data_IF_138326597416
#
_entry.id   IF_138326597416
#
_cell.length_a   1.000
_cell.length_b   1.000
_cell.length_c   1.000
_cell.angle_alpha   90.00
_cell.angle_beta   90.00
_cell.angle_gamma   90.00
#
_symmetry.space_group_name_H-M   'P 1'
#
loop_
_entity.id
_entity.type
_entity.pdbx_description
1 polymer ?
#
# COMPACT_ATOMS: atom_id res chain seq x y z
N UNK A 1 -17.55 15.07 5.64
CA UNK A 1 -15.58 14.26 5.96
C UNK A 1 -15.29 14.06 4.55
N UNK A 2 -13.76 14.77 4.75
CA UNK A 2 -13.21 14.45 3.32
C UNK A 2 -12.96 12.58 3.03
N UNK A 3 -13.10 11.98 2.23
CA UNK A 3 -12.88 10.83 1.88
C UNK A 3 -11.43 10.65 2.16
N UNK A 4 -11.26 9.40 2.86
CA UNK A 4 -10.07 8.45 2.90
C UNK A 4 -9.30 8.33 1.13
N UNK A 5 -8.24 9.18 0.71
CA UNK A 5 -7.75 8.77 -0.38
C UNK A 5 -6.77 7.55 -0.01
N UNK A 6 -6.83 6.53 -0.95
CA UNK A 6 -5.54 5.21 -0.78
C UNK A 6 -5.16 5.27 -2.25
N UNK A 7 -3.70 5.09 -2.66
CA UNK A 7 -3.03 4.63 -3.64
C UNK A 7 -2.39 3.27 -3.80
N UNK A 8 -3.36 2.45 -4.98
CA UNK A 8 -2.05 1.01 -4.99
C UNK A 8 -1.05 1.02 -6.05
N UNK A 9 -0.87 0.41 -6.29
CA UNK A 9 0.15 0.24 -7.84
C UNK A 9 0.40 -1.24 -8.19
N UNK A 10 -0.41 -2.19 -9.56
CA UNK A 10 0.75 -3.43 -9.82
C UNK A 10 0.37 -3.30 -11.04
N UNK A 11 0.39 -4.54 -11.76
CA UNK A 11 0.42 -5.32 -13.09
C UNK A 11 -0.95 -6.49 -12.86
N UNK A 12 -1.21 -6.99 -13.76
CA UNK A 12 -2.18 -7.90 -13.71
C UNK A 12 -1.88 -9.04 -13.04
N UNK A 13 -0.50 -9.60 -12.67
CA UNK A 13 0.35 -10.71 -12.19
C UNK A 13 -0.01 -10.57 -10.62
N UNK A 14 -0.04 -9.07 -9.88
CA UNK A 14 -0.52 -8.80 -9.07
C UNK A 14 -2.22 -8.49 -8.79
N UNK A 15 -3.02 -8.52 -9.76
CA UNK A 15 -4.64 -8.31 -9.17
C UNK A 15 -5.09 -9.47 -7.89
N UNK A 16 -4.53 -9.92 -7.53
CA UNK A 16 -5.16 -10.78 -6.44
C UNK A 16 -4.79 -10.50 -4.91
N UNK A 17 -3.55 -10.30 -5.23
CA UNK A 17 -3.17 -9.42 -3.87
C UNK A 17 -3.50 -7.67 -3.72
N UNK A 18 -3.42 -7.33 -4.66
CA UNK A 18 -4.46 -6.12 -4.75
C UNK A 18 -5.81 -5.91 -4.01
N UNK A 19 -6.48 -7.06 -4.55
CA UNK A 19 -7.85 -7.38 -3.79
C UNK A 19 -7.92 -8.03 -2.86
N UNK A 20 -6.96 -8.51 -1.96
CA UNK A 20 -6.70 -8.60 -0.78
C UNK A 20 -6.41 -7.59 0.03
N UNK A 21 -5.67 -6.44 -0.76
CA UNK A 21 -5.33 -5.36 0.23
C UNK A 21 -6.57 -4.41 -0.11
N UNK A 22 -7.52 -4.27 -1.25
CA UNK A 22 -8.97 -3.76 -0.96
C UNK A 22 -9.69 -3.95 0.06
N UNK A 23 -9.77 -5.52 -0.11
CA UNK A 23 -10.90 -5.71 0.66
C UNK A 23 -10.63 -5.40 2.25
N UNK A 24 -9.50 -5.89 2.76
CA UNK A 24 -8.89 -5.07 4.06
C UNK A 24 -9.28 -3.49 4.48
N UNK A 25 -8.79 -3.25 2.98
CA UNK A 25 -9.30 -1.30 3.10
C UNK A 25 -10.63 -1.08 3.25
N UNK A 26 -11.67 -2.04 2.63
CA UNK A 26 -13.40 -1.92 2.51
C UNK A 26 -13.46 -2.49 3.62
N UNK A 27 -13.12 -3.27 4.38
CA UNK A 27 -13.66 -4.36 5.54
C UNK A 27 -13.50 -3.19 6.81
N UNK A 28 -12.44 -2.11 6.84
CA UNK A 28 -12.75 -1.37 7.86
C UNK A 28 -12.76 -0.13 7.67
N UNK A 29 -13.00 0.50 6.68
CA UNK A 29 -13.22 1.69 6.17
C UNK A 29 -14.65 1.47 4.83
N UNK A 30 -15.79 2.74 5.16
CA UNK A 30 -16.29 3.29 4.02
C UNK A 30 -16.00 4.40 4.05
N UNK A 31 -17.01 5.12 2.34
CA UNK A 31 -16.50 6.39 1.92
C UNK A 31 -14.78 6.62 1.66
N UNK A 32 -14.28 5.69 1.28
CA UNK A 32 -13.24 5.73 0.31
C UNK A 32 -12.74 6.33 -0.88
N UNK A 33 -11.55 6.17 -1.23
CA UNK A 33 -11.64 6.49 -2.82
C UNK A 33 -9.91 6.34 -3.12
N UNK A 34 -10.39 5.00 -4.01
CA UNK A 34 -8.84 4.24 -4.00
C UNK A 34 -8.39 4.06 -5.78
N UNK A 35 -7.15 4.59 -5.57
CA UNK A 35 -6.94 4.32 -6.89
C UNK A 35 -5.71 3.43 -7.51
N UNK A 36 -5.66 2.89 -8.77
CA UNK A 36 -4.86 1.81 -8.65
C UNK A 36 -4.07 1.95 -9.97
N UNK A 37 -2.60 2.15 -10.01
CA UNK A 37 -1.94 3.46 -10.88
C UNK A 37 -1.08 1.46 -11.18
N UNK A 38 -1.81 1.46 -12.84
CA UNK A 38 -1.73 -0.21 -13.69
C UNK A 38 -1.54 0.28 -14.61
N UNK A 39 -0.77 -0.51 -15.70
CA UNK A 39 -0.91 -0.80 -16.98
C UNK A 39 -1.44 -1.56 -17.49
N UNK A 40 -2.14 -3.07 -17.47
CA UNK A 40 -2.88 -3.95 -17.80
C UNK A 40 -3.48 -4.60 -17.50
N UNK A 41 -4.16 -3.79 -15.95
CA UNK A 41 -5.39 -4.91 -15.23
C UNK A 41 -6.64 -4.73 -16.32
N UNK A 42 -7.58 -5.59 -16.41
CA UNK A 42 -8.49 -5.78 -17.74
C UNK A 42 -9.65 -4.63 -16.67
N UNK A 43 -10.18 -4.23 -17.51
CA UNK A 43 -11.42 -3.03 -17.45
C UNK A 43 -13.15 -4.30 -16.81
N UNK A 44 -12.92 -5.25 -16.83
CA UNK A 44 -13.63 -6.15 -16.40
C UNK A 44 -13.57 -6.51 -14.97
N UNK A 45 -12.24 -6.66 -14.29
CA UNK A 45 -12.11 -6.15 -13.07
C UNK A 45 -12.68 -5.04 -12.17
N UNK A 46 -12.40 -3.72 -13.02
CA UNK A 46 -12.67 -2.81 -12.51
C UNK A 46 -14.03 -2.82 -12.33
N UNK A 47 -14.70 -2.95 -13.53
CA UNK A 47 -16.09 -2.76 -13.62
C UNK A 47 -16.79 -3.79 -12.31
N UNK A 48 -16.26 -4.99 -11.97
CA UNK A 48 -17.10 -6.01 -11.19
C UNK A 48 -16.39 -5.32 -9.55
N UNK A 49 -15.39 -4.62 -9.74
CA UNK A 49 -14.70 -3.94 -7.96
C UNK A 49 -15.79 -2.81 -7.66
N UNK A 50 -15.87 -1.95 -8.89
CA UNK A 50 -16.62 -0.73 -8.82
C UNK A 50 -17.53 -1.35 -7.83
N UNK A 51 -18.74 -1.93 -8.37
CA UNK A 51 -20.19 -2.27 -8.17
C UNK A 51 -19.89 -2.75 -6.78
N UNK A 52 -19.25 -3.30 -6.30
CA UNK A 52 -18.78 -3.96 -4.60
C UNK A 52 -18.73 -2.40 -3.65
N UNK A 53 -17.47 -2.00 -4.19
CA UNK A 53 -17.05 -0.69 -3.33
C UNK A 53 -18.04 0.61 -3.64
N UNK A 54 -18.91 0.66 -4.56
CA UNK A 54 -19.87 1.27 -4.22
C UNK A 54 -21.14 1.04 -3.20
N UNK A 55 -21.67 -0.28 -3.00
CA UNK A 55 -22.12 -0.71 -1.79
C UNK A 55 -21.48 -0.34 -0.63
N UNK A 56 -20.10 0.52 -0.32
CA UNK A 56 -19.74 0.65 0.86
C UNK A 56 -19.08 2.31 0.55
N UNK A 57 -20.38 2.85 -0.31
CA UNK A 57 -20.58 4.31 -0.62
C UNK A 57 -18.69 4.74 -0.72
N UNK A 58 -18.00 3.97 -1.70
CA UNK A 58 -16.56 3.97 -1.55
C UNK A 58 -15.89 3.70 -3.59
N UNK A 59 -15.23 4.62 -3.61
CA UNK A 59 -14.84 4.85 -5.20
C UNK A 59 -13.30 4.00 -5.96
N UNK A 60 -13.62 3.52 -6.81
CA UNK A 60 -12.40 2.39 -7.35
C UNK A 60 -11.92 3.76 -8.52
N UNK A 61 -11.03 3.85 -8.27
CA UNK A 61 -10.13 4.71 -10.19
C UNK A 61 -9.28 4.30 -11.14
N UNK A 62 -9.48 3.34 -11.99
CA UNK A 62 -8.72 3.19 -12.75
C UNK A 62 -7.46 3.72 -13.75
N UNK A 63 -6.26 4.10 -13.25
CA UNK A 63 -5.45 4.95 -13.81
C UNK A 63 -4.21 3.99 -14.76
N UNK A 64 -4.42 3.89 -15.76
CA UNK A 64 -3.30 3.82 -16.93
C UNK A 64 -2.16 4.43 -16.88
N UNK A 65 -1.49 3.94 -16.39
CA UNK A 65 0.25 4.37 -16.96
C UNK A 65 0.28 3.72 -18.19
N UNK A 66 0.63 4.51 -18.96
CA UNK A 66 0.95 4.63 -20.64
C UNK A 66 2.65 4.08 -20.64
N UNK A 67 2.59 3.25 -21.88
CA UNK A 67 3.82 2.48 -22.09
C UNK A 67 4.88 3.92 -22.07
N UNK A 68 6.19 3.84 -21.39
CA UNK A 68 7.08 4.51 -21.35
C UNK A 68 7.05 5.58 -20.37
N UNK A 69 6.00 5.47 -19.68
CA UNK A 69 5.58 6.94 -18.28
C UNK A 69 6.65 6.06 -17.45
N UNK A 70 6.75 4.88 -17.20
CA UNK A 70 7.67 3.98 -16.38
C UNK A 70 8.83 3.40 -17.35
N UNK A 71 10.03 3.86 -17.00
CA UNK A 71 10.99 3.14 -17.77
C UNK A 71 11.15 1.57 -17.58
N UNK A 72 11.37 1.03 -18.44
CA UNK A 72 11.69 -0.71 -18.31
C UNK A 72 13.36 -0.69 -18.63
N UNK A 73 13.95 0.79 -18.78
CA UNK A 73 15.31 0.69 -18.90
C UNK A 73 16.19 0.78 -17.33
N UNK A 74 15.37 1.56 -16.51
CA UNK A 74 15.78 1.68 -15.10
C UNK A 74 15.60 0.26 -14.45
N UNK A 75 17.00 0.26 -13.69
CA UNK A 75 17.37 -1.11 -13.08
C UNK A 75 16.45 -1.71 -12.30
N UNK A 76 16.75 -2.71 -12.10
CA UNK A 76 15.79 -3.32 -10.60
C UNK A 76 16.69 -3.90 -10.06
N UNK A 77 16.74 -4.34 -8.27
CA UNK A 77 17.97 -4.65 -7.41
C UNK A 77 18.33 -6.27 -7.91
N UNK A 78 19.30 -6.68 -8.13
CA UNK A 78 19.70 -8.42 -8.30
C UNK A 78 18.95 -9.02 -7.72
N UNK A 79 18.24 -8.76 -6.33
CA UNK A 79 17.48 -9.61 -5.20
C UNK A 79 16.23 -9.86 -5.28
N UNK A 80 15.86 -8.75 -6.45
CA UNK A 80 14.50 -8.45 -6.60
C UNK A 80 13.50 -9.37 -7.78
N UNK A 81 13.61 -10.38 -7.56
CA UNK A 81 12.99 -11.50 -8.61
C UNK A 81 11.60 -11.38 -8.39
N UNK A 82 11.08 -10.84 -7.33
CA UNK A 82 9.77 -10.67 -6.82
C UNK A 82 9.56 -9.00 -7.06
N UNK A 83 10.31 -8.16 -7.66
CA UNK A 83 9.91 -6.34 -7.32
C UNK A 83 9.82 -6.61 -9.37
N UNK A 84 8.95 -5.82 -9.85
CA UNK A 84 8.99 -4.79 -11.19
C UNK A 84 8.56 -3.68 -11.50
N UNK A 85 9.07 -3.04 -12.72
CA UNK A 85 8.74 -1.64 -12.66
C UNK A 85 7.81 -0.67 -12.33
N UNK A 86 6.88 -1.54 -11.75
CA UNK A 86 5.40 -1.19 -11.12
C UNK A 86 5.94 -0.51 -9.68
N UNK A 87 7.08 -0.74 -9.47
CA UNK A 87 7.25 -0.18 -8.04
C UNK A 87 7.35 1.28 -8.13
N UNK A 88 7.93 1.71 -9.61
CA UNK A 88 8.50 3.16 -9.96
C UNK A 88 7.08 3.95 -10.02
N UNK A 89 5.52 3.51 -10.12
CA UNK A 89 4.74 3.66 -10.49
C UNK A 89 4.37 4.83 -9.46
N UNK A 90 4.39 4.54 -8.03
CA UNK A 90 4.09 5.53 -6.78
C UNK A 90 4.77 6.96 -7.19
N UNK A 91 5.88 7.48 -8.02
CA UNK A 91 6.65 8.67 -8.26
C UNK A 91 5.50 9.23 -9.29
N UNK A 92 4.23 9.04 -9.75
CA UNK A 92 3.35 9.68 -10.83
C UNK A 92 1.59 9.83 -10.03
N UNK A 93 1.95 9.66 -8.81
CA UNK A 93 0.95 9.82 -8.13
C UNK A 93 0.62 11.46 -8.18
N UNK A 94 1.51 12.96 -8.14
CA UNK A 94 1.19 14.25 -8.37
C UNK A 94 0.50 14.21 -9.62
N UNK A 95 0.80 13.05 -10.53
CA UNK A 95 -0.06 13.89 -11.66
C UNK A 95 -1.66 13.27 -12.07
N UNK A 96 -1.59 12.19 -11.29
CA UNK A 96 -3.09 11.20 -11.76
C UNK A 96 -3.72 11.37 -10.23
N UNK A 97 -3.35 11.78 -9.01
CA UNK A 97 -3.94 11.84 -8.24
C UNK A 97 -4.40 13.09 -7.74
N UNK A 98 -5.61 13.80 -7.31
CA UNK A 98 -6.44 15.00 -7.38
C UNK A 98 -6.42 15.62 -5.97
N UNK A 99 -6.13 14.46 -4.90
CA UNK A 99 -6.54 15.12 -3.43
C UNK A 99 -5.17 15.16 -2.69
N UNK A 100 -5.22 16.30 -1.89
CA UNK A 100 -4.04 16.56 -1.42
C UNK A 100 -3.40 16.29 -0.53
N UNK A 101 -4.07 14.85 0.25
CA UNK A 101 -3.62 13.78 0.89
C UNK A 101 -3.90 12.42 0.43
N UNK A 102 -3.20 11.38 0.12
CA UNK A 102 -3.08 10.45 0.20
C UNK A 102 -2.11 9.23 0.82
N UNK A 103 -3.10 8.48 0.71
CA UNK A 103 -2.11 6.70 1.57
C UNK A 103 -1.59 6.26 0.96
N UNK A 104 -0.32 5.80 -0.29
CA UNK A 104 -0.06 4.72 -0.78
C UNK A 104 0.13 3.47 -0.03
N UNK A 105 -0.18 2.53 -0.37
CA UNK A 105 0.00 1.42 -0.01
C UNK A 105 0.86 0.57 -0.95
N UNK A 106 2.08 -0.63 -0.62
CA UNK A 106 1.80 -1.77 -1.82
C UNK A 106 0.84 -2.64 -1.98
N UNK A 107 1.08 -3.76 -2.58
CA UNK A 107 0.12 -4.68 -2.63
C UNK A 107 -0.26 -5.96 -2.29
N UNK A 108 1.28 -6.01 -1.20
CA UNK A 108 1.58 -7.08 -0.39
C UNK A 108 1.15 -6.36 1.00
N UNK A 109 0.17 -5.83 1.32
CA UNK A 109 -0.49 -5.21 2.64
C UNK A 109 -1.75 -5.61 2.96
N UNK A 110 -1.75 -5.33 4.13
CA UNK A 110 -3.01 -6.00 5.01
C UNK A 110 -3.70 -4.97 5.81
N UNK A 111 -4.30 -4.04 6.03
CA UNK A 111 -4.83 -3.18 6.57
C UNK A 111 -5.77 -4.28 7.90
N UNK A 112 -5.92 -3.45 8.77
CA UNK A 112 -6.56 -4.66 10.14
C UNK A 112 -7.22 -4.44 10.95
N UNK A 113 -7.64 -2.81 11.16
CA UNK A 113 -8.21 -1.67 11.50
C UNK A 113 -8.32 -0.49 11.14
N UNK A 114 -9.36 0.48 11.63
CA UNK A 114 -9.55 1.47 11.03
C UNK A 114 -7.93 2.68 11.06
N UNK A 115 -7.89 3.57 10.10
CA UNK A 115 -6.10 4.36 9.79
C UNK A 115 -7.10 5.29 10.29
N UNK A 116 -8.05 6.46 10.78
CA UNK A 116 -8.27 7.38 10.54
C UNK A 116 -7.71 8.34 11.80
N UNK A 117 -6.82 8.01 12.52
CA UNK A 117 -5.89 8.60 13.41
C UNK A 117 -4.48 8.85 12.42
N UNK A 118 -4.14 7.49 11.74
CA UNK A 118 -3.57 8.18 9.98
C UNK A 118 -3.59 8.96 9.54
N UNK A 119 -4.80 8.96 9.54
CA UNK A 119 -5.18 10.27 7.93
C UNK A 119 -5.15 11.53 8.68
N UNK A 120 -5.50 11.50 10.12
CA UNK A 120 -5.59 12.82 10.76
C UNK A 120 -4.52 13.57 11.05
N UNK A 121 -3.25 12.60 10.77
CA UNK A 121 -1.83 13.52 11.56
C UNK A 121 -1.58 14.98 9.68
N UNK A 122 -1.18 15.34 10.57
CA UNK A 122 -0.91 16.75 9.75
C UNK A 122 0.83 16.93 9.17
N UNK A 123 0.68 16.87 8.12
CA UNK A 123 2.26 16.54 7.28
C UNK A 123 2.41 18.41 7.24
N UNK A 124 2.21 19.37 7.59
CA UNK A 124 2.84 20.83 7.52
C UNK A 124 3.69 20.98 6.10
N UNK A 125 4.77 20.87 6.45
CA UNK A 125 6.17 20.89 5.79
C UNK A 125 6.72 20.31 5.15
N UNK A 126 6.02 18.96 5.50
CA UNK A 126 6.64 17.87 5.22
C UNK A 126 5.98 17.14 3.82
N UNK A 127 7.02 16.31 3.30
CA UNK A 127 7.11 15.97 2.00
C UNK A 127 5.88 14.16 2.36
N UNK A 128 6.09 13.54 3.11
CA UNK A 128 5.17 12.35 4.45
C UNK A 128 5.24 12.11 5.15
N UNK A 129 4.78 10.91 6.04
CA UNK A 129 5.06 10.37 6.93
C UNK A 129 5.22 8.54 6.67
N UNK A 130 5.98 8.51 6.95
CA UNK A 130 5.97 6.81 7.02
C UNK A 130 6.79 6.21 7.83
N UNK A 131 7.03 4.71 8.38
CA UNK A 131 7.72 4.29 9.07
C UNK A 131 8.92 3.99 8.84
N UNK A 132 9.60 3.93 9.99
CA UNK A 132 11.40 3.35 9.74
C UNK A 132 11.34 1.84 9.31
N UNK A 133 12.87 1.74 8.68
CA UNK A 133 13.04 0.55 8.32
C UNK A 133 13.31 -0.58 9.71
N UNK A 134 12.74 -1.41 9.66
CA UNK A 134 12.96 -1.85 11.09
C UNK A 134 13.93 -2.44 11.57
N UNK A 135 15.58 -2.69 10.47
CA UNK A 135 16.42 -2.69 11.06
C UNK A 135 17.02 -1.60 11.03
N UNK A 136 17.10 -0.43 10.82
CA UNK A 136 17.62 0.89 11.51
C UNK A 136 19.37 1.06 11.98
N UNK A 137 19.57 0.59 10.79
CA UNK A 137 21.38 0.20 10.68
C UNK A 137 21.25 2.08 9.89
N UNK A 138 20.22 2.68 9.69
CA UNK A 138 20.46 4.19 9.29
C UNK A 138 18.85 4.39 9.07
N UNK A 139 19.12 5.54 9.02
CA UNK A 139 17.85 6.73 9.36
C UNK A 139 16.70 6.63 8.03
N UNK A 140 16.53 5.82 7.58
CA UNK A 140 15.60 5.55 6.21
C UNK A 140 14.33 4.95 6.55
N UNK A 141 13.35 5.53 5.76
CA UNK A 141 12.01 4.95 5.56
C UNK A 141 11.53 3.67 4.76
N UNK A 142 10.90 2.91 5.25
CA UNK A 142 10.19 2.09 4.32
C UNK A 142 9.04 2.50 3.12
N UNK A 143 9.53 2.52 1.76
CA UNK A 143 8.38 2.67 0.99
C UNK A 143 6.87 2.48 0.87
N UNK A 144 6.55 1.29 1.65
CA UNK A 144 5.57 0.37 0.99
C UNK A 144 4.10 1.17 1.68
N UNK A 145 4.36 1.90 2.93
CA UNK A 145 3.53 2.64 3.39
C UNK A 145 3.54 4.33 3.73
N UNK A 146 3.10 4.98 3.18
CA UNK A 146 3.50 6.44 2.85
C UNK A 146 2.35 7.23 3.21
N UNK A 147 2.02 8.34 4.17
CA UNK A 147 0.70 9.04 3.84
C UNK A 147 1.75 10.54 3.55
N UNK A 148 1.13 10.57 2.16
CA UNK A 148 2.16 11.63 0.84
C UNK A 148 1.41 13.02 1.00
N UNK A 149 1.68 13.70 1.41
CA UNK A 149 1.51 15.37 0.95
C UNK A 149 1.53 15.74 -0.17
N UNK A 150 0.46 15.10 -0.95
CA UNK A 150 0.72 15.04 -2.69
C UNK A 150 0.23 16.61 -3.16
N UNK A 151 -0.38 17.57 -1.89
CA UNK A 151 -0.18 19.02 -2.38
C UNK A 151 1.04 19.69 -2.34
N UNK A 152 2.16 19.53 -1.77
CA UNK A 152 3.17 19.65 -1.61
C UNK A 152 4.16 18.85 -2.93
N UNK A 153 3.86 17.58 -3.09
CA UNK A 153 4.61 17.02 -3.82
C UNK A 153 4.07 17.21 -5.49
N UNK A 154 3.05 18.23 -5.99
CA UNK A 154 2.86 18.93 -6.82
C UNK A 154 3.48 20.34 -6.93
N UNK A 155 3.51 21.11 -5.94
CA UNK A 155 3.75 22.34 -6.02
C UNK A 155 5.97 22.26 -5.93
N UNK A 156 6.04 21.58 -5.32
CA UNK A 156 8.02 21.36 -5.69
C UNK A 156 8.56 20.55 -6.31
N UNK A 157 7.59 19.97 -7.34
CA UNK A 157 7.81 18.83 -8.31
C UNK A 157 8.60 18.06 -8.40
N UNK A 158 8.37 17.25 -7.22
CA UNK A 158 8.89 16.05 -6.55
C UNK A 158 8.85 14.48 -7.44
N UNK A 159 7.87 14.69 -8.40
CA UNK A 159 7.79 13.31 -9.36
C UNK A 159 9.58 13.96 -10.44
N UNK A 160 9.03 14.71 -10.88
CA UNK A 160 10.25 15.07 -11.38
C UNK A 160 11.71 14.46 -11.29
N UNK A 161 11.90 15.41 -9.89
CA UNK A 161 13.04 15.16 -8.77
C UNK A 161 13.64 13.72 -8.91
N UNK A 162 12.60 12.76 -8.69
CA UNK A 162 12.28 11.59 -8.15
C UNK A 162 12.79 10.72 -9.83
N UNK A 163 12.33 11.05 -10.67
CA UNK A 163 12.81 10.58 -12.17
C UNK A 163 14.18 11.23 -12.39
N UNK A 164 14.55 12.17 -12.12
CA UNK A 164 16.16 12.93 -13.11
C UNK A 164 17.00 12.40 -11.76
N UNK A 165 16.71 12.01 -10.62
CA UNK A 165 17.76 11.00 -9.79
C UNK A 165 17.83 9.51 -9.93
N UNK A 166 16.60 9.04 -10.26
CA UNK A 166 16.60 7.55 -10.90
C UNK A 166 17.50 7.45 -12.13
N UNK A 167 17.24 8.12 -13.06
CA UNK A 167 17.74 8.21 -14.34
C UNK A 167 19.58 8.32 -14.46
N UNK A 168 19.74 9.06 -13.43
CA UNK A 168 20.87 9.19 -12.80
C UNK A 168 21.50 7.92 -12.07
N UNK A 169 21.07 7.49 -11.83
CA UNK A 169 21.65 6.56 -10.23
C UNK A 169 21.04 5.59 -10.90
N UNK A 170 19.83 4.76 -11.39
CA UNK A 170 19.69 3.83 -11.21
C UNK A 170 20.17 2.44 -11.21
N UNK A 171 21.72 2.71 -11.88
CA UNK A 171 23.02 1.26 -11.83
C UNK A 171 23.25 1.14 -10.47
N UNK A 172 23.43 1.93 -9.21
CA UNK A 172 23.90 1.70 -8.06
C UNK A 172 22.95 1.57 -7.41
N UNK A 173 21.47 2.14 -7.69
CA UNK A 173 20.32 1.85 -6.44
C UNK A 173 20.63 0.63 -5.99
N UNK A 174 20.27 0.46 -4.59
CA UNK A 174 20.43 -0.93 -3.86
C UNK A 174 19.17 -1.46 -3.61
N UNK A 175 17.92 -0.70 -3.31
CA UNK A 175 16.67 -0.86 -2.89
C UNK A 175 15.89 0.10 -3.81
N UNK A 176 15.70 -0.15 -5.14
CA UNK A 176 15.36 0.45 -6.76
C UNK A 176 14.84 1.96 -5.96
N UNK A 177 13.39 2.21 -6.19
CA UNK A 177 12.64 3.29 -5.73
C UNK A 177 12.61 3.40 -4.02
N UNK A 178 12.60 3.02 -3.01
CA UNK A 178 13.03 3.26 -1.93
C UNK A 178 14.41 4.18 -2.05
N UNK A 179 15.37 3.82 -2.15
CA UNK A 179 16.68 4.39 -2.17
C UNK A 179 16.38 5.63 -2.43
N UNK A 180 15.67 6.03 -3.73
CA UNK A 180 15.44 6.98 -4.03
C UNK A 180 14.37 7.88 -3.71
N UNK A 181 13.40 7.87 -3.15
CA UNK A 181 12.61 8.10 -2.25
C UNK A 181 12.91 8.84 -0.65
N UNK A 182 13.88 8.15 -0.46
CA UNK A 182 14.89 8.52 0.76
C UNK A 182 15.35 9.49 0.28
N UNK A 183 16.52 9.45 -0.79
CA UNK A 183 16.97 10.60 -0.83
C UNK A 183 16.38 11.76 -1.72
N UNK A 184 15.30 12.20 -1.78
CA UNK A 184 14.53 13.07 -2.43
C UNK A 184 14.06 13.50 -1.17
N UNK A 185 13.29 12.87 -0.42
CA UNK A 185 12.92 13.47 0.53
C UNK A 185 13.35 13.73 2.22
N UNK A 186 14.59 13.48 2.04
CA UNK A 186 16.00 13.67 3.42
C UNK A 186 15.22 13.59 4.14
N UNK A 187 14.87 14.94 5.35
CA UNK A 187 14.85 14.84 6.66
C UNK A 187 13.06 15.34 6.59
N UNK A 188 12.94 15.20 5.41
CA UNK A 188 11.31 16.09 5.00
C UNK A 188 10.01 15.03 5.46
N UNK A 189 10.09 14.45 6.30
CA UNK A 189 9.18 13.25 6.67
C UNK A 189 9.26 13.33 8.36
N UNK A 190 7.95 12.79 8.45
CA UNK A 190 6.97 12.30 10.06
C UNK A 190 7.73 11.06 10.43
N UNK A 191 8.41 10.31 11.11
CA UNK A 191 8.36 9.02 11.84
C UNK A 191 7.04 8.60 12.02
N UNK A 192 6.45 7.49 11.32
CA UNK A 192 5.18 7.17 11.78
C UNK A 192 5.82 5.59 13.18
N UNK A 193 4.49 5.38 13.83
CA UNK A 193 4.60 4.02 14.55
C UNK A 193 4.74 3.50 13.80
N UNK A 194 5.43 1.74 14.24
CA UNK A 194 5.76 0.51 13.51
C UNK A 194 4.45 0.20 13.15
N UNK A 195 3.02 0.23 13.75
CA UNK A 195 2.06 -0.33 13.79
C UNK A 195 1.36 0.30 12.72
N UNK A 196 1.59 0.89 11.77
CA UNK A 196 1.12 1.56 10.13
C UNK A 196 2.37 0.72 9.05
N UNK A 197 2.80 0.35 9.44
CA UNK A 197 4.05 -0.41 8.56
C UNK A 197 4.68 -1.79 9.40
N UNK A 198 3.96 -2.45 10.14
CA UNK A 198 4.68 -3.75 10.49
C UNK A 198 5.04 -4.85 9.55
N UNK A 199 6.55 -4.60 9.32
CA UNK A 199 7.28 -5.37 8.13
C UNK A 199 7.36 -6.56 8.75
N UNK A 200 6.74 -7.80 8.49
CA UNK A 200 7.08 -9.11 8.16
C UNK A 200 7.89 -9.61 7.11
N UNK A 201 9.19 -10.35 7.59
CA UNK A 201 10.13 -11.28 6.99
C UNK A 201 11.39 -10.87 7.21
N UNK A 202 11.50 -9.67 8.01
CA UNK A 202 13.14 -9.11 8.21
C UNK A 202 13.46 -9.97 9.04
N UNK A 203 12.96 -10.49 10.06
CA UNK A 203 13.53 -11.81 10.54
C UNK A 203 14.68 -12.86 9.67
N UNK A 204 13.80 -13.17 8.75
CA UNK A 204 14.81 -13.90 7.65
C UNK A 204 15.80 -13.13 6.80
N UNK A 205 15.86 -11.80 6.55
CA UNK A 205 16.64 -10.94 6.18
C UNK A 205 18.03 -10.76 7.48
N UNK A 206 17.80 -10.92 8.37
CA UNK A 206 18.91 -10.63 9.45
C UNK A 206 19.16 -12.32 10.18
N UNK A 207 18.31 -13.11 9.95
CA UNK A 207 19.27 -14.29 9.70
C UNK A 207 20.68 -14.54 8.55
N UNK A 208 19.82 -14.27 7.35
CA UNK A 208 20.80 -14.72 6.31
C UNK A 208 21.80 -13.88 6.47
N UNK A 209 21.69 -12.64 7.04
CA UNK A 209 23.03 -11.44 7.77
C UNK A 209 23.58 -12.18 8.84
N UNK A 210 23.46 -12.94 8.85
CA UNK A 210 23.82 -13.66 10.87
C UNK A 210 23.78 -12.36 12.27
N UNK A 211 22.62 -11.44 11.97
CA UNK A 211 22.48 -11.09 12.82
C UNK A 211 21.50 -11.59 13.95
N UNK A 212 21.13 -11.34 15.00
CA UNK A 212 20.36 -12.02 15.99
C UNK A 212 19.07 -10.54 15.72
N UNK A 213 17.94 -10.64 15.55
CA UNK A 213 16.69 -10.05 15.95
C UNK A 213 15.61 -11.20 16.68
N UNK A 214 15.06 -10.61 17.11
CA UNK A 214 13.33 -11.15 17.71
C UNK A 214 12.89 -9.91 17.01
N UNK A 215 11.87 -10.49 15.78
CA UNK A 215 10.17 -9.70 16.04
C UNK A 215 9.57 -10.19 16.58
N UNK A 216 9.16 -9.26 17.70
CA UNK A 216 8.12 -9.38 18.58
C UNK A 216 6.35 -9.80 17.68
N UNK A 217 5.57 -10.55 17.98
CA UNK A 217 4.67 -9.82 16.85
C UNK A 217 3.39 -9.70 18.09
N UNK A 218 3.17 -8.64 18.14
CA UNK A 218 1.90 -8.32 18.60
C UNK A 218 0.72 -8.53 17.75
N UNK A 219 -0.45 -9.51 19.01
CA UNK A 219 -1.37 -10.41 18.63
C UNK A 219 -2.78 -9.75 18.93
N UNK A 220 -3.13 -9.10 19.94
CA UNK A 220 -3.89 -8.28 20.32
C UNK A 220 -3.40 -6.81 20.93
N UNK A 221 -3.89 -5.51 20.22
CA UNK A 221 -4.48 -5.67 19.02
C UNK A 221 -3.43 -6.13 18.23
N UNK A 222 -3.94 -6.89 17.08
CA UNK A 222 -3.12 -6.36 15.55
C UNK A 222 -2.53 -5.50 15.32
N UNK A 223 -1.08 -5.28 14.74
CA UNK A 223 -0.66 -3.81 14.07
C UNK A 223 -1.93 -3.47 13.18
N UNK A 224 -1.90 -1.98 12.87
CA UNK A 224 -2.95 -1.53 11.65
C UNK A 224 -2.49 -1.48 10.30
N UNK A 225 -1.37 -1.63 9.88
CA UNK A 225 -0.99 -2.39 8.64
C UNK A 225 0.10 -3.14 8.80
N UNK A 226 0.04 -4.49 8.20
CA UNK A 226 0.93 -5.59 8.43
C UNK A 226 1.19 -5.48 6.53
N UNK A 227 2.69 -5.26 6.31
CA UNK A 227 3.37 -5.54 5.24
C UNK A 227 4.32 -6.54 5.35
N UNK A 228 4.15 -7.83 4.20
CA UNK A 228 4.41 -9.01 4.17
C UNK A 228 5.90 -8.73 3.10
N UNK A 229 6.96 -8.32 3.56
CA UNK A 229 8.39 -8.03 2.62
C UNK A 229 8.89 -9.56 2.50
N UNK A 230 10.02 -8.95 1.45
CA UNK A 230 10.80 -10.41 0.78
C UNK A 230 10.01 -11.12 -0.41
N UNK A 231 10.93 -12.13 -0.70
CA UNK A 231 10.43 -12.99 -1.51
C UNK A 231 9.25 -14.07 -0.77
N UNK A 232 9.47 -14.23 0.49
CA UNK A 232 8.20 -14.98 1.56
C UNK A 232 7.27 -14.81 1.54
N UNK A 233 5.94 -14.70 0.24
CA UNK A 233 5.20 -13.91 0.67
C UNK A 233 3.95 -14.54 1.05
N UNK A 234 2.59 -14.23 1.69
CA UNK A 234 1.68 -15.31 2.78
C UNK A 234 0.87 -16.02 1.60
N UNK A 235 1.10 -15.58 0.50
CA UNK A 235 -0.06 -16.24 -0.53
C UNK A 235 0.59 -17.53 -1.62
N UNK A 236 2.16 -17.87 -1.20
CA UNK A 236 3.13 -18.99 -2.00
C UNK A 236 2.50 -20.06 -0.59
N UNK A 237 2.86 -21.60 -1.65
CA UNK A 237 2.13 -22.93 -0.77
C UNK A 237 3.23 -23.14 0.18
N UNK A 238 4.38 -23.08 0.24
CA UNK A 238 5.31 -23.51 0.94
C UNK A 238 6.05 -21.73 1.87
N UNK A 239 5.12 -20.85 1.89
CA UNK A 239 5.37 -19.92 2.84
C UNK A 239 5.62 -20.17 4.88
N UNK A 240 6.56 -19.52 4.85
CA UNK A 240 6.74 -19.84 6.53
C UNK A 240 6.54 -17.81 6.93
N UNK A 241 5.84 -17.28 6.15
CA UNK A 241 5.49 -15.95 6.19
C UNK A 241 4.73 -16.07 7.33
N UNK A 242 5.28 -15.26 8.85
CA UNK A 242 4.40 -14.83 10.22
C UNK A 242 3.47 -14.28 9.89
N UNK A 243 2.06 -14.16 10.40
CA UNK A 243 0.66 -13.70 9.93
C UNK A 243 0.23 -14.15 9.00
N UNK A 244 0.28 -14.74 8.10
CA UNK A 244 0.04 -15.59 6.73
C UNK A 244 -1.63 -15.54 6.54
N UNK A 245 -2.30 -16.15 7.75
CA UNK A 245 -3.53 -16.04 7.94
C UNK A 245 -4.49 -15.24 8.12
N UNK A 246 -3.89 -14.31 8.31
CA UNK A 246 -4.15 -12.48 8.36
C UNK A 246 -4.48 -12.12 7.10
N UNK A 247 -3.46 -12.32 6.26
CA UNK A 247 -3.85 -12.47 4.89
C UNK A 247 -4.62 -13.12 3.87
N UNK A 248 -4.57 -14.29 4.22
CA UNK A 248 -5.47 -15.40 3.81
C UNK A 248 -7.35 -14.78 4.25
N UNK A 249 -7.31 -14.79 5.73
CA UNK A 249 -8.57 -13.83 5.56
C UNK A 249 -8.96 -13.16 4.88
N UNK A 250 -8.63 -12.65 4.49
CA UNK A 250 -8.92 -11.00 3.44
C UNK A 250 -9.26 -11.48 2.15
N UNK A 251 -8.21 -12.43 1.71
CA UNK A 251 -7.78 -12.74 0.29
C UNK A 251 -9.34 -13.71 0.36
N UNK A 252 -9.22 -14.38 1.10
CA UNK A 252 -10.86 -15.55 1.01
C UNK A 252 -12.18 -15.21 1.37
N UNK A 253 -12.03 -13.90 1.52
CA UNK A 253 -13.34 -12.98 2.35
C UNK A 253 -13.91 -12.92 0.83
N UNK A 254 -15.35 -13.44 0.93
CA UNK A 254 -16.32 -12.70 -0.24
C UNK A 254 -16.46 -11.51 0.16
N UNK A 255 -16.92 -10.78 -1.31
CA UNK A 255 -17.03 -9.01 -1.17
C UNK A 255 -18.56 -8.81 -0.43
N UNK A 256 -19.21 -9.96 -0.48
CA UNK A 256 -20.68 -9.79 0.21
C UNK A 256 -21.04 -9.54 2.01
N UNK A 257 -19.35 -10.19 2.59
CA UNK A 257 -19.26 -10.28 3.61
C UNK A 257 -18.67 -9.01 4.71
N UNK A 258 -17.99 -8.29 3.12
CA UNK A 258 -17.52 -6.98 3.56
C UNK A 258 -18.46 -6.05 3.52
N UNK A 259 -19.00 -6.21 2.16
CA UNK A 259 -20.71 -5.13 2.27
C UNK A 259 -21.51 -5.02 3.10
N UNK A 260 -21.45 -6.30 3.86
CA UNK A 260 -22.75 -6.31 5.05
C UNK A 260 -22.00 -5.78 6.20
N UNK A 261 -20.83 -6.23 6.91
CA UNK A 261 -19.85 -5.90 7.84
C UNK A 261 -20.69 -4.90 8.85
N UNK A 262 -20.75 -3.56 7.73
CA UNK A 262 -21.30 -2.70 8.70
C UNK A 262 -22.99 -2.23 8.11
N UNK A 263 -23.80 -3.29 7.89
CA UNK A 263 -24.74 -2.94 8.05
C UNK A 263 -25.61 -3.37 9.21
N UNK A 264 -26.16 -2.14 10.02
CA UNK A 264 -26.52 -2.30 11.44
C UNK A 264 -27.54 -3.44 11.28
N UNK A 265 -27.70 -4.54 12.61
CA UNK A 265 -28.32 -5.55 12.87
C UNK A 265 -29.75 -5.28 12.48
N UNK A 266 -30.08 -4.27 12.96
CA UNK A 266 -31.43 -3.44 12.36
C UNK A 266 -32.20 -3.07 11.41
N UNK A 267 -31.10 -3.07 10.85
CA UNK A 267 -31.59 -2.90 9.44
C UNK A 267 -31.86 -4.32 8.36
N UNK A 268 -31.00 -5.27 8.50
CA UNK A 268 -30.83 -6.73 8.62
C UNK A 268 -32.92 -7.24 8.49
N UNK A 269 -32.96 -6.71 9.42
CA UNK A 269 -33.82 -7.28 10.21
C UNK A 269 -35.38 -6.36 9.76
N UNK A 270 -35.65 -5.38 9.03
CA UNK A 270 -36.30 -4.49 8.12
C UNK A 270 -36.18 -5.27 7.07
N UNK A 271 -35.19 -5.71 6.16
CA UNK A 271 -34.74 -6.11 5.09
C UNK A 271 -35.69 -7.06 4.90
N UNK A 272 -35.54 -8.27 6.26
CA UNK A 272 -36.09 -9.66 6.25
C UNK A 272 -37.91 -9.28 6.33
N UNK A 273 -38.78 -8.55 7.22
CA UNK A 273 -39.57 -8.24 7.58
C UNK A 273 -40.41 -7.30 5.79
N UNK A 274 -39.71 -6.46 5.66
CA UNK A 274 -39.97 -6.34 3.97
C UNK A 274 -40.36 -6.90 2.95
N UNK A 275 -39.78 -8.25 3.19
CA UNK A 275 -39.35 -8.94 2.37
C UNK A 275 -40.37 -10.19 2.04
N UNK A 276 -40.75 -10.43 2.80
CA UNK A 276 -42.25 -11.33 3.74
C UNK A 276 -43.31 -10.68 3.29
#
# INVERSE_FOLDING_TARGET
>A
MQKMTFVLAGDYGYIRYIEATLKSICYHHENCKVYILNQDIPQEWFISVRKRMAQRNSELVDVKLTSGLVSTTWKLPPFGEHMNHMSFARYFIPQFVEEDKVLYLDSDIIVTRPLNDLFAINLGDKLLAAAKVIYGLEDRFNSGVMLINNKLWKEENIQQKLIDITNREHENLEESDQTVLNWATGDRYIVLDDTYNFQIGYDRIAEQRKQFFILELPTDPLPAIIHYLTADKPWNIRSFSRLREVWWRYAMMDWSEIVSHFIPETKIQLLIETSS
#
